data_IF_446554749276
#
_entry.id   IF_446554749276
#
_cell.length_a   1.000
_cell.length_b   1.000
_cell.length_c   1.000
_cell.angle_alpha   90.00
_cell.angle_beta   90.00
_cell.angle_gamma   90.00
#
_symmetry.space_group_name_H-M   'P 1'
#
loop_
_entity.id
_entity.type
_entity.pdbx_description
1 polymer ?
#
# COMPACT_ATOMS: atom_id res chain seq x y z
N UNK A 1 9.24 1.92 49.34
CA UNK A 1 9.39 2.74 48.46
C UNK A 1 7.88 2.02 47.37
N UNK A 2 6.97 2.58 47.83
CA UNK A 2 5.46 1.82 47.03
C UNK A 2 5.40 2.23 45.62
N UNK A 3 5.48 1.50 44.55
CA UNK A 3 5.74 2.08 43.40
C UNK A 3 4.17 2.32 43.06
N UNK A 4 3.46 3.15 42.57
CA UNK A 4 2.12 3.96 42.11
C UNK A 4 1.82 2.99 41.11
N UNK A 5 0.59 2.25 42.00
CA UNK A 5 -0.18 1.39 41.31
C UNK A 5 -0.67 2.11 39.69
N UNK A 6 -0.35 1.47 38.34
CA UNK A 6 -0.64 2.31 37.21
C UNK A 6 -1.85 2.23 36.96
N UNK A 7 -2.64 3.40 37.36
CA UNK A 7 -4.43 3.44 37.38
C UNK A 7 -4.59 2.89 35.74
N UNK A 8 -5.60 1.85 36.09
CA UNK A 8 -6.15 1.11 34.84
C UNK A 8 -7.11 2.02 34.35
N UNK A 9 -6.74 2.50 33.33
CA UNK A 9 -8.31 3.20 32.29
C UNK A 9 -9.38 2.50 31.95
N UNK A 10 -10.59 3.08 31.82
CA UNK A 10 -11.89 1.95 31.27
C UNK A 10 -11.61 1.05 30.90
N UNK A 11 -12.17 -0.25 30.56
CA UNK A 11 -12.08 -1.04 29.71
C UNK A 11 -12.93 -0.73 28.43
N UNK A 12 -12.54 -0.56 27.48
CA UNK A 12 -12.93 -0.48 26.16
C UNK A 12 -13.68 -1.83 25.12
N UNK A 13 -14.70 -2.62 25.25
CA UNK A 13 -15.07 -3.71 24.73
C UNK A 13 -15.97 -2.58 22.77
N UNK A 14 -15.27 -3.34 22.21
CA UNK A 14 -15.60 -2.98 20.77
C UNK A 14 -16.61 -4.04 20.24
N UNK A 15 -17.88 -3.78 19.90
CA UNK A 15 -18.93 -4.72 18.86
C UNK A 15 -18.57 -4.15 17.51
N UNK A 16 -17.85 -5.64 16.80
CA UNK A 16 -17.67 -6.17 15.46
C UNK A 16 -18.48 -6.73 15.08
N UNK A 17 -19.12 -6.61 13.98
CA UNK A 17 -19.63 -7.13 12.88
C UNK A 17 -18.74 -8.22 12.21
N UNK A 18 -19.26 -9.51 11.95
CA UNK A 18 -18.27 -10.95 11.16
C UNK A 18 -17.63 -9.95 10.42
N UNK A 19 -17.85 -9.52 9.85
CA UNK A 19 -16.87 -9.02 8.47
C UNK A 19 -15.50 -7.95 9.08
N UNK A 20 -16.26 -7.16 9.89
CA UNK A 20 -15.24 -6.36 10.87
C UNK A 20 -14.16 -7.41 11.74
N UNK A 21 -14.65 -8.43 12.26
CA UNK A 21 -13.58 -9.60 12.96
C UNK A 21 -13.01 -10.58 11.90
N UNK A 22 -13.52 -10.46 10.85
CA UNK A 22 -12.44 -11.54 9.46
C UNK A 22 -11.15 -10.37 9.53
N UNK A 23 -11.52 -8.94 9.22
CA UNK A 23 -10.69 -7.80 8.71
C UNK A 23 -9.67 -7.58 9.95
N UNK A 24 -10.02 -7.59 11.17
CA UNK A 24 -9.30 -7.83 12.20
C UNK A 24 -8.46 -8.58 12.42
N UNK A 25 -8.28 -10.26 12.22
CA UNK A 25 -7.82 -11.11 12.26
C UNK A 25 -6.59 -11.40 10.91
N UNK A 26 -7.39 -10.94 9.91
CA UNK A 26 -6.37 -10.98 8.60
C UNK A 26 -5.26 -9.67 9.52
N UNK A 27 -5.89 -7.97 9.53
CA UNK A 27 -4.62 -7.09 10.39
C UNK A 27 -3.98 -7.60 11.21
N UNK A 28 -4.32 -8.60 12.29
CA UNK A 28 -3.23 -9.26 13.06
C UNK A 28 -2.19 -10.09 12.43
N UNK A 29 -2.48 -11.19 11.37
CA UNK A 29 -1.61 -11.53 10.45
C UNK A 29 -0.45 -10.81 10.09
N UNK A 30 -0.95 -9.75 9.14
CA UNK A 30 -0.37 -9.12 8.44
C UNK A 30 0.61 -8.14 9.54
N UNK A 31 0.19 -8.03 10.44
CA UNK A 31 1.51 -7.14 11.24
C UNK A 31 2.05 -8.07 12.44
N UNK A 32 1.76 -9.57 12.05
CA UNK A 32 2.25 -10.44 13.54
C UNK A 32 1.73 -10.01 14.68
N UNK A 33 0.96 -9.25 15.29
CA UNK A 33 -0.52 -9.10 16.70
C UNK A 33 -1.16 -10.26 17.07
N UNK A 34 -1.04 -10.41 18.02
CA UNK A 34 -1.74 -11.68 18.43
C UNK A 34 -3.21 -11.52 19.70
N UNK A 35 -3.62 -10.02 19.74
CA UNK A 35 -4.44 -9.49 20.41
C UNK A 35 -5.14 -8.09 19.54
N UNK A 36 -6.17 -8.11 19.68
CA UNK A 36 -7.40 -7.00 19.05
C UNK A 36 -6.85 -5.35 19.73
N UNK A 37 -6.72 -5.94 21.00
CA UNK A 37 -6.65 -4.26 21.81
C UNK A 37 -4.70 -3.95 21.30
N UNK A 38 -3.49 -5.14 20.99
CA UNK A 38 -2.58 -4.44 20.32
C UNK A 38 -2.35 -4.45 19.38
N UNK A 39 -3.09 -4.87 18.44
CA UNK A 39 -3.28 -4.41 17.05
C UNK A 39 -4.04 -2.80 16.66
N UNK A 40 -4.77 -2.63 17.69
CA UNK A 40 -5.21 -0.91 17.63
C UNK A 40 -4.40 -0.02 18.57
N UNK A 41 -3.39 -0.20 19.26
CA UNK A 41 -2.42 0.48 19.98
C UNK A 41 -1.61 0.80 18.64
N UNK A 42 -0.86 -0.50 18.24
CA UNK A 42 0.06 -0.77 17.37
C UNK A 42 -0.26 0.30 16.04
N UNK A 43 -1.75 0.34 15.60
CA UNK A 43 -2.04 1.25 14.73
C UNK A 43 -2.36 2.74 14.73
N UNK A 44 -2.75 2.62 16.24
CA UNK A 44 -2.91 4.76 16.49
C UNK A 44 -1.63 5.28 16.16
N UNK A 45 -0.34 4.61 17.32
CA UNK A 45 0.79 4.61 17.30
C UNK A 45 2.11 4.68 15.91
N UNK A 46 1.62 3.69 15.39
CA UNK A 46 1.99 4.18 13.73
C UNK A 46 1.26 4.48 12.41
N UNK A 47 -0.28 5.32 12.73
CA UNK A 47 -0.66 5.69 12.19
C UNK A 47 0.00 6.71 11.02
N UNK A 48 0.63 8.04 11.37
CA UNK A 48 1.37 9.14 11.00
C UNK A 48 2.72 8.50 10.12
N UNK A 49 3.40 7.46 10.22
CA UNK A 49 4.38 6.97 10.03
C UNK A 49 3.94 6.10 8.56
N UNK A 50 2.84 4.50 8.48
CA UNK A 50 2.26 4.27 7.82
C UNK A 50 1.52 4.87 6.73
N UNK A 51 1.10 6.34 6.96
CA UNK A 51 0.99 7.12 6.03
C UNK A 51 1.39 7.57 5.44
N UNK A 52 2.51 8.11 5.29
CA UNK A 52 3.97 8.68 4.64
C UNK A 52 4.39 7.33 3.61
N UNK A 53 4.30 6.19 4.57
CA UNK A 53 4.68 5.01 3.20
C UNK A 53 3.96 4.27 2.34
N UNK A 54 2.55 4.61 2.57
CA UNK A 54 1.93 4.49 1.90
C UNK A 54 1.66 5.59 0.76
N UNK A 55 1.86 6.50 1.13
CA UNK A 55 2.12 7.98 -0.54
C UNK A 55 3.48 7.97 -0.95
N UNK A 56 4.35 7.08 -0.42
CA UNK A 56 5.73 7.24 -0.95
C UNK A 56 5.72 6.01 -1.74
N UNK A 57 4.83 5.24 -1.47
CA UNK A 57 4.66 3.68 -2.33
C UNK A 57 3.78 4.14 -3.75
N UNK A 58 2.75 4.94 -3.58
CA UNK A 58 2.08 5.31 -4.56
C UNK A 58 2.89 6.36 -5.54
N UNK A 59 3.75 7.41 -5.48
CA UNK A 59 4.28 8.11 -5.49
C UNK A 59 5.40 7.20 -6.55
N UNK A 60 6.29 6.10 -6.04
CA UNK A 60 6.89 4.93 -6.82
C UNK A 60 6.10 4.31 -8.12
N UNK A 61 5.08 3.96 -7.30
CA UNK A 61 4.28 3.12 -8.61
C UNK A 61 3.92 4.10 -9.67
N UNK A 62 3.40 5.22 -9.22
CA UNK A 62 3.35 6.29 -10.53
C UNK A 62 3.97 6.59 -11.23
N UNK A 63 5.51 6.75 -11.10
CA UNK A 63 6.27 6.97 -11.78
C UNK A 63 6.77 5.78 -12.17
N UNK A 64 6.89 4.52 -12.09
CA UNK A 64 7.17 3.48 -12.68
C UNK A 64 5.96 3.03 -13.65
N UNK A 65 4.84 3.31 -13.09
CA UNK A 65 3.34 3.22 -14.52
C UNK A 65 3.55 4.22 -15.83
N UNK A 66 4.16 5.26 -15.29
CA UNK A 66 4.51 6.17 -16.50
C UNK A 66 5.75 6.55 -17.09
N UNK A 67 6.94 5.49 -16.20
CA UNK A 67 7.97 5.19 -17.25
C UNK A 67 8.00 3.76 -18.19
N UNK A 68 6.70 3.38 -17.52
CA UNK A 68 6.54 2.13 -18.51
C UNK A 68 5.60 2.68 -19.95
N UNK A 69 4.82 3.50 -19.52
CA UNK A 69 3.98 4.33 -20.41
C UNK A 69 4.71 4.72 -21.79
N UNK A 70 6.24 6.01 -21.22
CA UNK A 70 6.65 6.16 -21.68
C UNK A 70 7.45 5.28 -23.01
N UNK A 71 7.88 4.43 -22.00
CA UNK A 71 8.91 3.45 -23.21
C UNK A 71 7.32 2.74 -23.94
N UNK A 72 6.31 2.53 -24.08
CA UNK A 72 5.30 1.82 -24.64
C UNK A 72 4.88 2.48 -25.83
N UNK A 73 5.18 3.87 -25.75
CA UNK A 73 4.95 5.22 -26.76
C UNK A 73 5.83 5.04 -27.74
N UNK A 74 7.52 5.23 -26.99
CA UNK A 74 8.37 5.25 -27.86
C UNK A 74 8.39 3.77 -28.91
N UNK A 75 8.01 2.46 -28.46
CA UNK A 75 7.95 1.67 -29.05
C UNK A 75 6.80 1.73 -30.07
N UNK A 76 5.90 2.02 -30.02
CA UNK A 76 5.25 2.08 -30.96
C UNK A 76 5.09 3.20 -31.85
N UNK A 77 5.96 4.30 -31.74
CA UNK A 77 6.74 5.36 -32.67
C UNK A 77 7.63 4.61 -33.53
N UNK A 78 8.34 4.15 -32.81
CA UNK A 78 9.35 3.05 -33.64
C UNK A 78 8.67 2.05 -34.74
N UNK A 79 7.59 0.89 -34.42
CA UNK A 79 6.85 0.24 -35.02
C UNK A 79 6.28 1.14 -36.14
N UNK A 80 5.73 2.19 -36.11
CA UNK A 80 5.10 3.41 -36.88
C UNK A 80 5.72 3.92 -37.95
N UNK A 81 7.07 4.24 -37.55
CA UNK A 81 7.98 4.60 -38.27
C UNK A 81 8.44 3.40 -39.44
N UNK A 82 9.28 2.38 -39.03
CA UNK A 82 9.07 1.07 -39.87
C UNK A 82 8.55 0.60 -40.75
N UNK A 83 6.50 0.51 -40.22
CA UNK A 83 5.75 0.23 -41.08
C UNK A 83 5.77 1.32 -42.62
N UNK A 84 5.58 2.89 -41.80
CA UNK A 84 5.61 4.12 -42.96
C UNK A 84 6.74 3.16 -43.99
N UNK A 85 8.11 3.22 -43.18
CA UNK A 85 9.32 2.94 -44.19
C UNK A 85 9.31 1.25 -45.18
N UNK A 86 9.02 0.55 -44.89
CA UNK A 86 8.37 -0.42 -45.45
C UNK A 86 7.35 -0.75 -46.53
N UNK A 87 6.16 0.61 -45.85
CA UNK A 87 5.34 0.96 -46.95
C UNK A 87 5.87 1.93 -48.02
N UNK A 88 6.90 2.29 -47.98
CA UNK A 88 7.73 3.20 -48.83
C UNK A 88 8.67 2.23 -49.88
N UNK A 89 8.63 1.13 -49.65
CA UNK A 89 9.91 0.11 -50.26
C UNK A 89 10.86 0.74 -50.04
N UNK A 90 11.59 1.24 -48.66
CA UNK A 90 12.62 1.70 -48.51
C UNK A 90 13.96 0.93 -47.38
N UNK A 91 12.70 -0.42 -47.46
CA UNK A 91 13.50 -1.29 -46.64
C UNK A 91 12.53 -2.70 -46.77
N UNK A 92 12.99 -3.89 -46.38
CA UNK A 92 12.31 -4.95 -46.70
C UNK A 92 11.40 -5.30 -45.58
#
# INVERSE_FOLDING_TARGET
MTIPAKQKGSTLTLRLTSEETAQLEHLKQLTGRTTGSDLIKYLISNHERMLEQYHEAIKLHTAEARKLAEAHQALNNYFEAYERLKALQLIE
#
